data_IF_086073164929
#
_entry.id   IF_086073164929
#
_cell.length_a   1.000
_cell.length_b   1.000
_cell.length_c   1.000
_cell.angle_alpha   90.00
_cell.angle_beta   90.00
_cell.angle_gamma   90.00
#
_symmetry.space_group_name_H-M   'P 1'
#
loop_
_entity.id
_entity.type
_entity.pdbx_description
1 polymer ?
#
# COMPACT_ATOMS: atom_id res chain seq x y z
N UNK A 1 -8.77 -10.99 -25.08
CA UNK A 1 -8.65 -10.41 -23.82
C UNK A 1 -9.09 -8.75 -24.69
N UNK A 2 -9.97 -8.21 -24.66
CA UNK A 2 -10.21 -6.84 -24.98
C UNK A 2 -9.14 -5.41 -24.23
N UNK A 3 -8.21 -5.15 -25.17
CA UNK A 3 -7.26 -4.00 -24.29
C UNK A 3 -7.95 -3.06 -23.45
N UNK A 4 -7.49 -2.89 -21.72
CA UNK A 4 -8.07 -1.82 -21.45
C UNK A 4 -8.57 -0.25 -22.26
N UNK A 5 -9.63 -0.03 -21.59
CA UNK A 5 -9.58 1.55 -22.18
C UNK A 5 -8.70 2.39 -21.84
N UNK A 6 -8.84 2.86 -23.04
CA UNK A 6 -7.63 4.43 -22.72
C UNK A 6 -8.30 5.40 -21.52
N UNK A 7 -7.73 6.08 -21.57
CA UNK A 7 -7.99 7.90 -20.81
C UNK A 7 -8.54 8.51 -21.45
N UNK A 8 -8.32 8.27 -23.11
CA UNK A 8 -9.56 9.04 -24.17
C UNK A 8 -10.61 8.74 -24.19
N UNK A 9 -10.58 7.23 -23.66
CA UNK A 9 -12.24 6.80 -23.83
C UNK A 9 -12.93 7.06 -22.68
N UNK A 10 -12.00 6.96 -21.96
CA UNK A 10 -12.75 7.18 -20.23
C UNK A 10 -13.28 8.39 -20.21
N UNK A 11 -12.70 9.99 -20.72
CA UNK A 11 -12.64 11.08 -20.44
C UNK A 11 -13.90 11.10 -21.44
N UNK A 12 -14.24 10.57 -22.60
CA UNK A 12 -15.44 11.14 -23.60
C UNK A 12 -16.47 10.22 -23.44
N UNK A 13 -16.45 9.43 -22.61
CA UNK A 13 -17.17 8.88 -22.12
C UNK A 13 -18.10 9.86 -20.85
N UNK A 14 -16.97 10.12 -19.90
CA UNK A 14 -17.43 11.01 -18.51
C UNK A 14 -17.98 12.52 -19.12
N UNK A 15 -17.64 12.20 -20.38
CA UNK A 15 -18.27 13.96 -21.11
C UNK A 15 -19.50 13.63 -21.65
N UNK A 16 -19.32 12.59 -22.60
CA UNK A 16 -21.12 12.42 -22.73
C UNK A 16 -22.01 11.76 -21.87
N UNK A 17 -21.61 11.04 -20.34
CA UNK A 17 -22.78 11.19 -19.32
C UNK A 17 -23.00 12.82 -19.00
N UNK A 18 -22.21 13.72 -18.56
CA UNK A 18 -22.35 14.95 -18.46
C UNK A 18 -22.99 15.79 -18.98
N UNK A 19 -23.24 15.34 -20.22
CA UNK A 19 -23.94 15.84 -21.44
C UNK A 19 -24.90 15.20 -21.39
N UNK A 20 -25.53 14.31 -21.00
CA UNK A 20 -26.67 13.58 -20.66
C UNK A 20 -27.37 14.05 -19.32
N UNK A 21 -26.89 14.11 -18.13
CA UNK A 21 -26.95 14.56 -17.01
C UNK A 21 -27.51 16.41 -17.45
N UNK A 22 -27.02 17.06 -18.24
CA UNK A 22 -27.40 18.56 -18.29
C UNK A 22 -28.65 18.35 -19.16
N UNK A 23 -28.78 17.48 -19.83
CA UNK A 23 -29.98 17.11 -20.95
C UNK A 23 -31.99 17.03 -20.24
N UNK A 24 -30.83 16.29 -19.11
CA UNK A 24 -31.89 15.48 -18.00
C UNK A 24 -32.28 16.44 -17.37
N UNK A 25 -31.49 17.37 -16.49
CA UNK A 25 -31.99 18.27 -16.10
C UNK A 25 -32.72 19.42 -16.38
N UNK A 26 -32.66 19.55 -17.93
CA UNK A 26 -33.66 21.12 -18.49
C UNK A 26 -35.01 20.10 -19.26
N UNK A 27 -35.58 19.07 -18.65
CA UNK A 27 -36.55 18.92 -18.97
C UNK A 27 -37.92 18.92 -17.85
N UNK A 28 -38.79 19.61 -18.31
CA UNK A 28 -40.14 20.23 -17.52
C UNK A 28 -40.87 18.53 -17.23
N UNK A 29 -41.97 18.11 -16.15
CA UNK A 29 -42.50 17.33 -16.06
C UNK A 29 -43.67 16.84 -17.12
N UNK A 30 -43.82 15.83 -17.94
CA UNK A 30 -44.73 14.92 -18.51
C UNK A 30 -45.20 13.84 -17.65
N UNK A 31 -46.28 13.90 -17.33
CA UNK A 31 -46.89 12.56 -16.90
C UNK A 31 -47.38 11.45 -17.98
N UNK A 32 -47.43 9.68 -17.37
CA UNK A 32 -47.24 9.18 -18.21
C UNK A 32 -48.68 8.61 -19.14
N UNK A 33 -47.96 7.93 -20.82
CA UNK A 33 -49.13 7.52 -21.65
C UNK A 33 -48.48 6.02 -21.63
N UNK A 34 -49.38 4.83 -21.07
CA UNK A 34 -49.15 3.56 -21.43
C UNK A 34 -48.98 3.68 -22.97
N UNK A 35 -48.04 2.18 -23.56
CA UNK A 35 -48.34 1.53 -24.25
C UNK A 35 -47.77 -0.02 -24.69
N UNK A 36 -48.26 -0.82 -24.34
CA UNK A 36 -48.07 -2.51 -24.83
C UNK A 36 -46.93 -2.68 -25.94
N UNK A 37 -45.99 -3.83 -25.90
CA UNK A 37 -45.83 -4.71 -26.65
C UNK A 37 -45.11 -5.71 -26.31
N UNK A 38 -45.43 -7.45 -26.15
CA UNK A 38 -44.48 -8.05 -26.01
C UNK A 38 -44.22 -9.00 -27.45
N UNK A 39 -43.18 -9.59 -27.47
CA UNK A 39 -42.67 -10.92 -28.08
C UNK A 39 -41.58 -11.03 -28.01
N UNK A 40 -41.23 -12.17 -27.10
CA UNK A 40 -41.21 -13.85 -27.05
C UNK A 40 -39.90 -14.56 -28.21
N UNK A 41 -38.84 -15.46 -27.76
CA UNK A 41 -38.64 -16.41 -28.47
C UNK A 41 -37.19 -16.12 -29.45
N UNK A 42 -36.04 -16.91 -29.52
CA UNK A 42 -36.01 -18.72 -29.30
C UNK A 42 -34.33 -18.58 -28.91
N UNK A 43 -33.67 -19.59 -28.62
CA UNK A 43 -32.73 -20.33 -28.42
C UNK A 43 -32.97 -21.47 -29.61
N UNK A 44 -31.92 -21.93 -30.19
CA UNK A 44 -31.53 -23.30 -29.63
C UNK A 44 -30.34 -24.06 -29.14
N UNK A 45 -30.59 -25.21 -28.61
CA UNK A 45 -29.45 -26.33 -28.20
C UNK A 45 -28.50 -26.54 -29.59
N UNK A 46 -27.53 -27.43 -29.20
CA UNK A 46 -27.02 -28.31 -29.09
C UNK A 46 -25.63 -28.70 -29.18
N UNK A 47 -24.43 -29.11 -28.94
CA UNK A 47 -24.24 -30.81 -28.47
C UNK A 47 -22.99 -31.09 -27.99
N UNK A 48 -22.87 -31.95 -26.97
CA UNK A 48 -21.74 -33.28 -26.88
C UNK A 48 -20.31 -33.18 -27.32
N UNK A 49 -18.96 -33.44 -27.19
CA UNK A 49 -18.52 -34.74 -26.68
C UNK A 49 -17.40 -34.50 -26.02
N UNK A 50 -17.31 -35.75 -25.24
CA UNK A 50 -16.45 -36.06 -23.26
C UNK A 50 -15.21 -36.69 -24.19
N UNK A 51 -14.27 -36.46 -23.48
CA UNK A 51 -13.43 -37.69 -23.21
C UNK A 51 -12.16 -37.06 -23.23
N UNK A 52 -11.45 -37.81 -21.46
CA UNK A 52 -10.70 -38.83 -21.07
C UNK A 52 -9.59 -38.86 -22.06
N UNK A 53 -8.25 -39.55 -21.60
CA UNK A 53 -7.11 -39.29 -20.14
C UNK A 53 -5.89 -40.47 -20.44
N UNK A 54 -4.55 -39.78 -19.96
CA UNK A 54 -3.75 -40.79 -19.48
C UNK A 54 -2.88 -41.06 -20.61
N UNK A 55 -1.13 -40.77 -19.82
CA UNK A 55 0.19 -40.58 -20.01
C UNK A 55 -0.32 -42.63 -20.16
N UNK A 56 1.04 -42.68 -20.99
CA UNK A 56 2.19 -43.62 -19.64
C UNK A 56 4.18 -43.05 -19.51
N UNK A 57 4.57 -44.01 -18.56
CA UNK A 57 5.83 -43.52 -17.93
C UNK A 57 6.65 -44.80 -19.00
N UNK A 58 7.62 -45.16 -18.91
CA UNK A 58 9.05 -45.56 -18.91
C UNK A 58 9.99 -45.55 -19.07
N UNK A 59 10.89 -45.19 -18.38
CA UNK A 59 12.10 -45.66 -17.49
C UNK A 59 13.04 -46.52 -18.43
N UNK A 60 14.78 -46.26 -18.30
CA UNK A 60 15.48 -46.89 -18.70
C UNK A 60 17.16 -46.23 -17.81
N UNK A 61 17.81 -46.75 -16.85
CA UNK A 61 19.25 -46.26 -16.15
C UNK A 61 20.18 -47.08 -17.23
N UNK A 62 21.35 -47.13 -17.59
CA UNK A 62 22.36 -47.14 -17.60
C UNK A 62 23.72 -46.30 -17.60
N UNK A 63 24.45 -46.07 -16.77
CA UNK A 63 25.77 -46.13 -17.00
C UNK A 63 26.55 -47.35 -16.43
N UNK A 64 28.19 -48.31 -16.92
CA UNK A 64 29.03 -46.88 -16.61
C UNK A 64 30.50 -47.18 -17.70
N UNK A 65 30.91 -45.98 -17.78
CA UNK A 65 32.75 -46.61 -18.22
C UNK A 65 33.48 -45.12 -18.19
N UNK A 66 34.69 -45.51 -17.30
CA UNK A 66 36.10 -44.67 -16.45
C UNK A 66 37.13 -44.29 -17.11
N UNK A 67 37.51 -43.14 -17.21
CA UNK A 67 38.63 -42.52 -17.28
C UNK A 67 39.82 -42.30 -18.57
N UNK A 68 40.51 -41.45 -18.42
CA UNK A 68 41.39 -40.73 -17.06
C UNK A 68 41.51 -39.39 -17.52
N UNK A 69 41.21 -38.46 -16.18
CA UNK A 69 42.41 -37.17 -15.62
C UNK A 69 43.20 -36.41 -16.87
N UNK A 70 43.10 -35.13 -16.92
CA UNK A 70 43.68 -33.94 -16.88
C UNK A 70 43.56 -33.25 -15.52
N UNK A 71 45.03 -32.99 -15.19
CA UNK A 71 45.42 -32.27 -13.78
C UNK A 71 45.04 -30.28 -14.15
N UNK A 72 44.16 -30.44 -13.47
CA UNK A 72 43.93 -28.67 -13.04
C UNK A 72 44.23 -28.25 -11.49
N UNK A 73 45.40 -27.31 -11.45
CA UNK A 73 46.09 -26.53 -10.86
C UNK A 73 44.73 -25.89 -9.60
N UNK A 74 45.55 -26.25 -7.83
CA UNK A 74 44.90 -25.62 -6.96
C UNK A 74 44.49 -24.48 -7.49
N UNK A 75 43.05 -24.10 -7.03
CA UNK A 75 42.44 -23.39 -6.87
C UNK A 75 42.77 -22.57 -4.86
N UNK A 76 43.23 -21.30 -4.98
CA UNK A 76 43.52 -20.89 -3.88
C UNK A 76 42.14 -20.52 -3.41
N UNK A 77 42.13 -21.38 -2.28
CA UNK A 77 40.96 -21.71 -1.21
C UNK A 77 40.81 -20.16 -0.48
N UNK A 78 39.96 -19.23 -0.92
CA UNK A 78 39.87 -17.82 -0.30
C UNK A 78 39.63 -18.28 1.55
N UNK A 79 40.41 -17.81 2.14
CA UNK A 79 39.75 -18.18 3.86
C UNK A 79 38.24 -17.44 4.21
N UNK A 80 37.71 -18.41 4.65
CA UNK A 80 36.47 -17.56 4.77
C UNK A 80 36.10 -16.26 5.73
N UNK A 81 36.91 -15.54 5.97
CA UNK A 81 37.16 -14.59 6.63
C UNK A 81 37.74 -13.20 5.59
N UNK A 82 38.36 -13.74 4.44
CA UNK A 82 38.59 -12.67 3.33
C UNK A 82 37.02 -12.91 2.43
N UNK A 83 36.01 -13.68 1.89
CA UNK A 83 34.97 -13.79 1.35
C UNK A 83 33.85 -13.05 1.81
N UNK A 84 33.97 -13.30 3.51
CA UNK A 84 32.64 -12.40 4.21
C UNK A 84 33.71 -10.84 4.50
N UNK A 85 34.55 -10.10 4.02
CA UNK A 85 34.93 -9.26 3.63
C UNK A 85 34.61 -8.52 2.53
N UNK A 86 34.79 -9.55 1.64
CA UNK A 86 34.71 -8.77 0.17
C UNK A 86 33.02 -8.57 -0.38
N UNK A 87 32.02 -9.61 0.91
CA UNK A 87 30.62 -9.51 0.17
C UNK A 87 29.92 -8.23 1.33
N UNK A 88 30.48 -7.69 2.47
CA UNK A 88 30.81 -6.50 2.89
C UNK A 88 31.10 -5.53 2.23
N UNK A 89 31.98 -5.23 2.04
CA UNK A 89 32.38 -4.22 0.94
C UNK A 89 31.50 -4.23 -0.46
N UNK A 90 31.22 -5.00 -0.95
CA UNK A 90 29.98 -4.99 -2.05
C UNK A 90 28.92 -4.53 -1.24
N UNK A 91 28.19 -5.20 -0.27
CA UNK A 91 26.45 -4.52 0.10
C UNK A 91 26.94 -3.04 0.48
N UNK A 92 28.50 -2.65 1.03
CA UNK A 92 27.96 -1.51 1.34
C UNK A 92 28.05 0.10 0.26
N UNK A 93 29.25 -0.49 -0.82
CA UNK A 93 28.88 -0.51 -1.88
C UNK A 93 27.87 -0.01 -2.70
N UNK A 94 26.62 -1.40 -2.77
CA UNK A 94 25.42 -1.32 -2.95
C UNK A 94 24.66 -0.15 -2.15
N UNK A 95 24.82 -0.40 -0.82
CA UNK A 95 24.28 0.93 -0.34
C UNK A 95 24.01 2.28 -0.39
N UNK A 96 25.40 2.26 -0.87
CA UNK A 96 25.93 3.86 -1.44
C UNK A 96 25.21 4.56 -2.54
N UNK A 97 25.37 3.64 -3.58
CA UNK A 97 24.71 3.66 -4.60
C UNK A 97 23.43 3.88 -4.86
N UNK A 98 22.63 3.09 -3.95
CA UNK A 98 21.16 2.75 -3.57
C UNK A 98 20.77 4.37 -3.04
N UNK A 99 21.47 4.88 -1.95
CA UNK A 99 20.99 5.99 -2.00
C UNK A 99 21.45 7.19 -2.91
N UNK A 100 22.44 7.57 -4.07
CA UNK A 100 22.45 7.89 -4.54
C UNK A 100 21.42 8.05 -5.98
N UNK A 101 21.03 6.68 -6.27
CA UNK A 101 20.16 6.60 -7.07
C UNK A 101 19.17 6.94 -6.85
N UNK A 102 18.01 7.13 -5.43
CA UNK A 102 16.92 7.00 -5.20
C UNK A 102 16.31 9.00 -4.92
N UNK A 103 17.92 9.45 -4.89
CA UNK A 103 17.85 11.09 -5.48
C UNK A 103 17.01 11.47 -6.38
N UNK A 104 17.30 10.59 -7.93
CA UNK A 104 16.50 10.96 -8.71
C UNK A 104 14.79 10.70 -8.61
N UNK A 105 13.97 10.09 -7.52
CA UNK A 105 12.32 10.12 -7.57
C UNK A 105 12.24 11.49 -7.18
N UNK A 106 13.03 12.87 -6.87
CA UNK A 106 12.80 14.21 -6.40
C UNK A 106 12.58 14.54 -8.04
N UNK A 107 12.95 13.82 -9.17
CA UNK A 107 12.73 14.53 -10.83
C UNK A 107 10.81 14.52 -11.08
N UNK A 108 10.61 14.95 -11.96
CA UNK A 108 8.94 15.26 -12.33
C UNK A 108 9.03 14.12 -12.78
N UNK A 109 7.44 13.40 -12.38
CA UNK A 109 6.85 12.56 -12.84
C UNK A 109 6.74 12.09 -14.07
N UNK A 110 6.92 13.18 -15.25
CA UNK A 110 7.24 13.24 -16.50
C UNK A 110 8.43 12.98 -17.16
N UNK A 111 9.54 12.98 -16.31
CA UNK A 111 11.46 12.96 -17.00
C UNK A 111 11.71 11.76 -16.34
N UNK A 112 10.82 11.19 -14.77
CA UNK A 112 11.43 10.18 -14.56
C UNK A 112 11.68 8.93 -14.98
N UNK A 113 12.76 8.49 -15.17
CA UNK A 113 12.67 6.84 -15.31
C UNK A 113 12.56 5.26 -14.42
N UNK A 114 11.64 5.04 -14.55
CA UNK A 114 11.42 3.50 -13.26
C UNK A 114 13.15 2.80 -13.11
N UNK A 115 13.77 3.21 -14.22
CA UNK A 115 14.72 1.65 -14.02
C UNK A 115 16.37 2.46 -13.62
N UNK A 116 16.29 4.01 -14.06
CA UNK A 116 17.05 4.26 -13.01
C UNK A 116 17.48 4.71 -11.40
N UNK A 117 16.25 3.54 -11.05
CA UNK A 117 16.78 3.88 -9.10
C UNK A 117 16.64 2.38 -8.60
N UNK A 118 16.48 1.38 -9.54
CA UNK A 118 16.60 0.05 -9.42
C UNK A 118 17.65 -0.45 -9.58
N UNK A 119 17.74 -1.24 -8.25
CA UNK A 119 19.30 -1.57 -7.44
C UNK A 119 18.85 -3.04 -7.78
N UNK A 120 17.68 -3.26 -7.99
CA UNK A 120 17.29 -5.03 -7.58
C UNK A 120 17.01 -5.29 -9.39
N UNK A 121 16.96 -6.43 -9.28
CA UNK A 121 16.60 -7.46 -10.73
C UNK A 121 14.99 -7.28 -10.97
N UNK A 122 14.65 -7.00 -11.98
CA UNK A 122 13.24 -7.48 -12.38
C UNK A 122 12.48 -8.49 -11.50
N UNK A 123 11.35 -8.12 -10.83
CA UNK A 123 10.87 -9.95 -10.23
C UNK A 123 11.60 -10.24 -8.65
N UNK A 124 12.31 -9.38 -8.88
CA UNK A 124 13.24 -9.63 -7.28
C UNK A 124 12.04 -8.96 -6.10
N UNK A 125 12.32 -9.36 -5.27
CA UNK A 125 11.59 -8.30 -3.81
C UNK A 125 12.41 -7.28 -3.44
N UNK A 126 11.62 -6.15 -3.14
CA UNK A 126 12.33 -4.54 -3.60
C UNK A 126 12.71 -4.66 -2.29
N UNK A 127 14.08 -3.69 -1.79
CA UNK A 127 14.39 -4.09 -0.67
C UNK A 127 13.60 -3.34 0.11
N UNK A 128 14.07 -3.55 1.56
CA UNK A 128 13.12 -1.78 2.37
C UNK A 128 13.91 -0.74 2.74
N UNK A 129 15.45 -1.14 2.67
CA UNK A 129 16.01 0.05 2.42
C UNK A 129 15.51 1.23 1.49
N UNK A 130 15.38 0.55 0.09
CA UNK A 130 14.58 1.48 -0.71
C UNK A 130 13.24 2.48 -0.56
N UNK A 131 12.57 2.00 0.47
CA UNK A 131 11.06 2.24 0.65
C UNK A 131 11.31 3.52 1.77
N UNK A 132 12.71 3.33 2.66
CA UNK A 132 12.67 4.03 3.99
C UNK A 132 13.63 5.01 3.54
N UNK A 133 14.60 5.20 2.68
CA UNK A 133 15.02 6.30 1.94
C UNK A 133 14.15 7.42 1.31
N UNK A 134 13.34 6.86 0.39
CA UNK A 134 12.06 7.40 0.25
C UNK A 134 10.97 7.88 1.27
N UNK A 135 11.24 7.53 2.37
CA UNK A 135 10.44 8.25 3.20
C UNK A 135 11.50 9.28 4.07
N UNK A 136 12.95 9.12 4.29
CA UNK A 136 13.69 9.92 4.49
C UNK A 136 13.53 11.52 3.60
N UNK A 137 13.83 11.30 2.55
CA UNK A 137 13.96 12.40 1.26
C UNK A 137 12.48 13.05 1.51
N UNK A 138 11.19 12.21 2.16
CA UNK A 138 9.86 12.84 2.05
C UNK A 138 9.89 13.80 3.47
N UNK A 139 10.43 12.78 4.80
CA UNK A 139 10.29 14.11 5.61
C UNK A 139 11.48 14.77 5.22
N UNK A 140 12.70 15.13 4.75
CA UNK A 140 13.08 16.31 4.34
C UNK A 140 12.31 17.28 3.88
N UNK A 141 11.83 16.89 3.28
CA UNK A 141 10.40 18.28 1.67
C UNK A 141 9.28 18.79 2.78
N UNK A 142 9.36 19.80 2.07
CA UNK A 142 8.46 20.78 2.46
C UNK A 142 7.09 20.92 1.59
N UNK A 143 7.40 20.84 0.06
CA UNK A 143 6.34 20.78 -0.40
C UNK A 143 5.68 19.89 -1.04
N UNK A 144 4.13 19.72 -0.42
CA UNK A 144 3.30 18.30 -0.66
C UNK A 144 3.03 18.34 -2.41
N UNK A 145 3.80 18.74 -3.16
CA UNK A 145 3.76 18.60 -5.15
C UNK A 145 5.27 17.58 -4.74
N UNK A 146 6.05 18.30 -4.14
CA UNK A 146 7.05 17.27 -4.28
C UNK A 146 7.44 16.02 -3.47
N UNK A 147 6.78 16.07 -2.46
CA UNK A 147 5.87 15.01 -2.00
C UNK A 147 5.30 13.75 -2.58
N UNK A 148 4.28 14.62 -3.49
CA UNK A 148 3.54 13.71 -4.39
C UNK A 148 4.32 12.98 -5.00
N UNK A 149 5.44 14.10 -6.16
CA UNK A 149 5.89 13.24 -7.53
C UNK A 149 7.02 11.97 -6.31
N UNK A 150 7.54 12.66 -5.55
CA UNK A 150 8.55 10.96 -4.73
C UNK A 150 7.57 9.89 -4.79
N UNK A 151 6.53 9.51 -3.92
CA UNK A 151 5.79 9.13 -3.96
C UNK A 151 5.46 8.46 -5.18
N UNK A 152 4.98 9.27 -6.02
CA UNK A 152 4.71 9.09 -7.37
C UNK A 152 5.30 7.88 -8.31
N UNK A 153 6.73 8.31 -8.05
CA UNK A 153 7.69 7.96 -9.04
C UNK A 153 8.27 6.43 -8.05
N UNK A 154 7.95 6.42 -6.88
CA UNK A 154 8.48 5.53 -5.81
C UNK A 154 7.42 4.17 -6.41
N UNK A 155 5.98 4.37 -6.62
CA UNK A 155 5.05 3.67 -6.62
C UNK A 155 5.20 3.04 -7.78
N UNK A 156 5.48 3.78 -9.05
CA UNK A 156 5.52 3.72 -10.38
C UNK A 156 6.87 3.00 -10.32
N UNK A 157 8.00 3.40 -10.00
CA UNK A 157 9.11 2.14 -9.80
C UNK A 157 8.65 0.81 -9.41
N UNK A 158 7.96 0.42 -8.26
CA UNK A 158 7.56 -1.36 -8.09
C UNK A 158 6.50 -1.31 -8.95
N UNK A 159 5.88 -0.70 -9.55
CA UNK A 159 4.77 -1.04 -10.36
C UNK A 159 5.37 -1.77 -11.64
N UNK A 160 6.14 -1.61 -12.31
CA UNK A 160 7.12 -1.81 -13.43
C UNK A 160 8.11 -2.82 -13.07
N UNK A 161 8.84 -2.82 -12.47
CA UNK A 161 9.74 -3.71 -12.03
C UNK A 161 9.20 -4.75 -11.09
N UNK A 162 8.72 -4.80 -10.32
CA UNK A 162 7.86 -5.57 -9.03
C UNK A 162 6.95 -6.04 -8.71
N UNK A 163 5.47 -5.82 -9.51
CA UNK A 163 4.29 -5.52 -9.18
C UNK A 163 3.71 -6.05 -7.92
N UNK A 164 4.43 -7.17 -7.33
CA UNK A 164 3.73 -7.98 -6.40
C UNK A 164 3.82 -7.34 -5.37
N UNK A 165 4.82 -6.09 -5.02
CA UNK A 165 5.18 -5.67 -4.33
C UNK A 165 4.54 -4.52 -3.82
N UNK A 166 3.59 -4.51 -4.86
CA UNK A 166 2.83 -2.65 -4.45
C UNK A 166 1.94 -2.92 -3.77
N UNK A 167 1.25 -3.94 -3.21
CA UNK A 167 0.51 -3.80 -2.14
C UNK A 167 0.85 -3.78 -0.61
N UNK A 168 2.21 -4.55 -0.52
CA UNK A 168 2.92 -4.42 0.76
C UNK A 168 3.03 -2.85 0.77
N UNK A 169 4.06 -2.22 -0.31
CA UNK A 169 4.05 -0.78 -0.21
C UNK A 169 3.54 -0.03 -0.12
N UNK A 170 2.13 0.49 -0.88
CA UNK A 170 1.12 0.87 -0.37
C UNK A 170 0.50 0.74 1.11
N UNK A 171 0.37 0.06 1.15
CA UNK A 171 0.33 -0.57 2.96
C UNK A 171 0.98 0.08 4.22
N UNK A 172 2.08 -0.31 3.60
CA UNK A 172 3.50 0.22 4.68
C UNK A 172 3.63 1.93 4.43
N UNK A 173 3.49 2.29 3.21
CA UNK A 173 2.96 3.75 3.11
C UNK A 173 1.79 4.37 4.27
N UNK A 174 0.78 3.80 3.92
CA UNK A 174 -0.17 4.16 4.82
C UNK A 174 -0.31 3.84 6.16
N UNK A 175 1.10 3.52 6.64
CA UNK A 175 1.06 2.95 8.27
C UNK A 175 -0.10 1.92 8.68
N UNK A 176 -0.56 0.83 7.40
CA UNK A 176 -1.44 0.14 7.67
C UNK A 176 -0.80 -1.03 7.05
N UNK A 177 -1.33 -1.94 7.65
CA UNK A 177 -1.27 -3.63 7.54
C UNK A 177 -2.53 -4.75 6.93
N UNK A 178 -3.78 -4.18 7.10
CA UNK A 178 -5.02 -4.90 6.31
C UNK A 178 -5.52 -3.56 6.19
N UNK A 179 -6.99 -3.63 5.14
CA UNK A 179 -8.28 -3.14 5.57
C UNK A 179 -8.61 -2.80 6.94
N UNK A 180 -8.60 -1.59 7.13
CA UNK A 180 -9.78 -0.87 8.37
C UNK A 180 -10.49 -1.93 9.31
N UNK A 181 -11.80 -2.44 8.28
CA UNK A 181 -12.85 -3.09 8.72
C UNK A 181 -12.27 -4.98 8.88
N UNK A 182 -11.27 -5.23 8.85
CA UNK A 182 -10.62 -6.45 9.59
C UNK A 182 -10.46 -6.88 10.62
N UNK A 183 -9.96 -5.05 11.09
CA UNK A 183 -9.67 -5.18 12.79
C UNK A 183 -8.14 -5.88 13.19
N UNK A 184 -7.40 -5.75 12.01
CA UNK A 184 -6.17 -6.25 12.43
C UNK A 184 -4.95 -5.03 12.91
N UNK A 185 -4.92 -4.85 14.06
CA UNK A 185 -3.76 -4.41 14.78
C UNK A 185 -2.40 -5.25 15.19
N UNK A 186 -1.57 -4.75 15.43
CA UNK A 186 -0.09 -4.95 15.54
C UNK A 186 -0.18 -5.41 17.21
N UNK A 187 -0.80 -4.51 17.75
CA UNK A 187 -1.18 -4.54 19.58
C UNK A 187 0.16 -4.53 20.48
N UNK A 188 1.14 -3.13 19.52
CA UNK A 188 2.31 -3.21 20.35
C UNK A 188 2.34 -1.80 20.83
N UNK A 189 2.58 -1.66 22.25
CA UNK A 189 2.46 -0.29 22.73
C UNK A 189 4.10 0.05 22.35
N UNK A 190 4.44 1.27 23.01
CA UNK A 190 5.41 1.96 23.09
C UNK A 190 6.60 1.19 24.00
N UNK A 191 5.95 0.49 25.26
CA UNK A 191 7.25 -0.37 26.23
C UNK A 191 7.86 -1.50 25.73
N UNK A 192 6.84 -2.32 24.73
CA UNK A 192 7.54 -3.33 24.13
C UNK A 192 8.57 -3.07 23.20
N UNK A 193 8.23 -1.74 22.24
CA UNK A 193 9.23 -1.50 21.42
C UNK A 193 10.57 -0.78 21.96
N UNK A 194 10.75 -0.20 23.21
CA UNK A 194 11.66 0.37 24.03
C UNK A 194 12.12 -1.24 24.51
N UNK A 195 11.12 -1.76 24.74
CA UNK A 195 11.94 -3.40 25.77
C UNK A 195 13.17 -4.24 24.65
N UNK A 196 12.38 -4.44 22.95
CA UNK A 196 12.65 -4.31 22.06
C UNK A 196 14.07 -4.08 21.45
N UNK A 197 14.13 -2.71 21.45
CA UNK A 197 15.17 -1.54 21.39
C UNK A 197 16.32 -1.92 22.28
N UNK A 198 16.10 -1.79 23.16
CA UNK A 198 16.86 -1.71 24.18
C UNK A 198 17.62 -3.25 24.32
N UNK A 199 17.14 -4.03 24.13
CA UNK A 199 18.18 -5.77 23.96
C UNK A 199 18.26 -6.02 22.57
N UNK A 200 18.16 -5.34 21.34
CA UNK A 200 18.97 -5.56 20.36
C UNK A 200 19.81 -4.74 20.01
N UNK A 201 20.23 -3.71 20.54
CA UNK A 201 20.79 -2.55 20.62
C UNK A 201 21.99 -2.33 22.10
N UNK A 202 21.88 -3.41 23.15
CA UNK A 202 22.35 -3.57 24.14
C UNK A 202 22.18 -2.46 25.09
N UNK A 203 21.24 -1.93 25.04
CA UNK A 203 21.29 -0.27 25.58
C UNK A 203 19.84 -0.58 26.52
N UNK A 204 20.66 0.36 27.94
CA UNK A 204 19.26 0.55 29.09
C UNK A 204 18.03 1.05 28.57
N UNK A 205 17.14 0.37 29.32
CA UNK A 205 15.76 1.23 29.07
C UNK A 205 15.52 1.72 29.61
N UNK A 206 16.08 2.44 30.80
CA UNK A 206 15.93 3.76 31.90
C UNK A 206 16.64 5.00 30.67
N UNK A 207 17.82 4.56 30.29
CA UNK A 207 18.17 5.72 29.45
C UNK A 207 17.29 6.10 28.05
N UNK A 208 16.71 4.87 27.59
CA UNK A 208 15.96 5.29 25.94
C UNK A 208 14.62 5.58 26.50
N UNK A 209 14.53 5.40 27.73
CA UNK A 209 13.00 6.37 28.40
C UNK A 209 12.76 7.89 28.66
N UNK A 210 14.20 8.06 29.08
CA UNK A 210 14.87 9.33 29.39
C UNK A 210 14.88 9.89 28.02
N UNK A 211 15.51 9.48 27.14
CA UNK A 211 15.63 10.35 25.61
C UNK A 211 14.62 10.51 24.92
N UNK A 212 13.40 9.12 25.25
CA UNK A 212 11.77 9.66 24.57
C UNK A 212 11.24 10.23 25.29
N UNK A 213 11.11 10.42 26.15
CA UNK A 213 10.39 11.67 26.88
C UNK A 213 11.34 13.23 26.37
N UNK A 214 12.18 12.91 26.00
CA UNK A 214 12.77 14.69 25.51
C UNK A 214 12.73 15.13 24.09
N UNK A 215 12.98 13.95 23.34
CA UNK A 215 12.96 13.69 21.53
C UNK A 215 11.21 13.51 21.27
N UNK A 216 10.66 12.61 22.00
CA UNK A 216 9.17 11.94 21.45
C UNK A 216 8.70 11.80 20.68
N UNK A 217 10.10 10.82 20.02
CA UNK A 217 10.41 9.60 18.58
C UNK A 217 10.87 8.65 19.26
N UNK A 218 10.69 7.29 19.00
CA UNK A 218 11.78 6.23 19.25
C UNK A 218 12.38 6.33 18.03
N UNK A 219 11.94 6.75 16.57
CA UNK A 219 12.65 6.03 15.43
C UNK A 219 13.78 7.00 14.98
N UNK A 220 13.53 8.15 15.62
CA UNK A 220 15.37 8.71 15.56
C UNK A 220 16.32 8.34 16.61
N UNK A 221 16.01 7.99 17.96
CA UNK A 221 16.54 7.06 18.96
C UNK A 221 17.12 6.00 18.59
N UNK A 222 16.49 5.43 17.63
CA UNK A 222 17.09 4.14 17.28
C UNK A 222 18.09 4.36 15.97
N UNK A 223 18.07 5.43 14.91
CA UNK A 223 18.95 5.97 13.64
C UNK A 223 19.84 6.30 15.07
N UNK A 224 20.12 7.03 15.44
CA UNK A 224 21.15 7.53 16.42
C UNK A 224 22.10 6.39 16.86
N UNK A 225 20.99 5.25 17.74
CA UNK A 225 21.97 4.43 18.09
C UNK A 225 22.75 3.25 17.68
N UNK A 226 21.96 3.23 16.06
CA UNK A 226 22.86 2.35 15.18
C UNK A 226 23.77 2.50 14.82
N UNK A 227 23.95 4.00 14.54
CA UNK A 227 25.21 4.90 14.21
C UNK A 227 26.71 5.35 15.25
N UNK A 228 25.80 4.80 16.74
CA UNK A 228 26.99 4.66 17.75
C UNK A 228 27.86 3.28 17.51
N UNK A 229 26.74 2.35 17.15
CA UNK A 229 26.78 0.67 17.40
C UNK A 229 28.35 0.39 15.95
N UNK A 230 28.53 1.23 15.31
CA UNK A 230 29.12 0.75 14.54
C UNK A 230 30.96 0.18 14.67
N UNK A 231 31.00 0.88 15.61
CA UNK A 231 32.04 0.62 16.57
C UNK A 231 32.34 -0.72 17.24
N UNK A 232 30.77 -1.12 17.63
CA UNK A 232 31.18 -2.68 18.18
C UNK A 232 30.62 -3.62 17.31
N UNK A 233 30.04 -3.22 16.50
CA UNK A 233 29.82 -4.34 15.17
C UNK A 233 31.30 -5.21 14.48
N UNK A 234 31.92 -3.72 14.33
CA UNK A 234 33.60 -4.70 13.77
C UNK A 234 34.41 -5.32 14.52
N UNK A 235 33.64 -5.97 16.23
CA UNK A 235 35.02 -6.56 16.95
C UNK A 235 34.01 -8.21 16.97
N UNK A 236 32.63 -8.23 17.08
CA UNK A 236 32.25 -9.26 17.58
C UNK A 236 30.53 -9.45 15.88
N UNK A 237 31.20 -10.08 14.90
CA UNK A 237 30.71 -10.46 13.93
C UNK A 237 29.92 -11.86 13.80
N UNK A 238 29.08 -11.78 13.58
CA UNK A 238 28.38 -13.74 13.01
C UNK A 238 28.86 -13.96 12.08
N UNK A 239 29.18 -15.12 12.09
CA UNK A 239 29.73 -16.11 10.96
C UNK A 239 28.88 -15.77 9.48
N UNK A 240 27.85 -15.44 9.84
CA UNK A 240 26.96 -15.12 8.63
C UNK A 240 25.88 -13.69 8.63
N UNK A 241 25.84 -12.61 8.40
CA UNK A 241 25.07 -11.49 8.43
C UNK A 241 24.16 -11.41 7.87
N UNK A 242 22.68 -10.82 8.66
CA UNK A 242 21.20 -11.34 8.39
C UNK A 242 21.17 -10.98 6.90
N UNK A 243 20.21 -11.84 5.97
CA UNK A 243 19.81 -11.34 5.21
C UNK A 243 19.26 -10.06 4.78
N UNK A 244 19.57 -9.02 3.91
CA UNK A 244 18.76 -7.70 3.65
C UNK A 244 17.15 -7.94 3.95
N UNK A 245 16.54 -6.45 4.51
CA UNK A 245 15.04 -6.58 4.75
C UNK A 245 14.94 -6.22 3.10
N UNK A 246 13.74 -6.64 3.30
CA UNK A 246 12.39 -6.68 1.71
C UNK A 246 11.23 -6.08 2.16
N UNK A 247 10.61 -4.98 1.25
CA UNK A 247 9.40 -4.76 2.07
C UNK A 247 8.11 -5.84 1.59
N UNK A 248 8.21 -7.42 1.54
CA UNK A 248 7.96 -8.10 1.60
C UNK A 248 7.61 -8.92 2.74
N UNK A 249 9.12 -9.11 3.39
CA UNK A 249 9.15 -9.75 4.72
C UNK A 249 8.84 -8.75 5.70
N UNK A 250 9.05 -7.43 5.62
CA UNK A 250 8.84 -6.37 6.64
C UNK A 250 7.21 -6.75 6.96
N UNK A 251 6.56 -6.34 5.66
CA UNK A 251 4.99 -6.63 5.23
C UNK A 251 4.63 -7.56 6.36
N UNK A 252 5.00 -9.09 5.89
CA UNK A 252 4.54 -10.24 6.20
C UNK A 252 4.79 -10.45 7.74
N UNK A 253 5.65 -9.94 8.39
CA UNK A 253 6.52 -10.12 9.56
C UNK A 253 5.40 -9.14 10.42
N UNK A 254 5.08 -7.86 9.97
CA UNK A 254 4.01 -7.47 10.58
C UNK A 254 2.75 -7.62 10.57
N UNK A 255 1.86 -8.64 9.66
CA UNK A 255 0.99 -9.24 9.79
C UNK A 255 1.18 -10.63 10.05
N UNK A 256 1.86 -11.29 10.59
CA UNK A 256 2.30 -11.94 11.49
C UNK A 256 2.06 -11.78 13.20
N UNK A 257 3.02 -10.56 13.37
CA UNK A 257 2.71 -10.04 14.37
C UNK A 257 1.50 -9.52 14.91
N UNK A 258 0.92 -9.02 14.27
CA UNK A 258 -0.88 -8.92 14.42
C UNK A 258 -1.61 -9.88 14.54
N UNK A 259 -1.37 -11.15 14.18
CA UNK A 259 -2.15 -12.52 14.59
C UNK A 259 -1.81 -13.48 15.40
N UNK A 260 -0.43 -12.72 16.07
CA UNK A 260 0.09 -13.58 16.94
C UNK A 260 -0.75 -13.04 18.56
N UNK A 261 -1.54 -14.04 19.12
CA UNK A 261 -2.70 -13.90 20.48
C UNK A 261 -2.23 -15.21 21.69
N UNK A 262 -2.82 -14.77 22.86
CA UNK A 262 -2.44 -15.46 23.86
C UNK A 262 -1.54 -15.63 24.76
N UNK A 263 -0.88 -16.78 25.70
CA UNK A 263 -0.20 -16.34 26.84
C UNK A 263 1.29 -16.13 26.74
N UNK A 264 2.07 -16.54 25.55
CA UNK A 264 2.99 -16.03 25.05
C UNK A 264 3.48 -14.92 23.52
N UNK A 265 2.36 -14.30 23.55
CA UNK A 265 2.17 -13.30 22.24
C UNK A 265 3.43 -12.74 22.18
N UNK A 266 3.24 -11.83 23.66
CA UNK A 266 4.04 -10.51 23.53
C UNK A 266 5.80 -10.71 23.26
N UNK A 267 5.98 -11.67 23.80
CA UNK A 267 7.63 -12.29 23.75
C UNK A 267 7.62 -12.86 21.97
N UNK A 268 6.74 -13.45 21.79
CA UNK A 268 6.79 -13.90 20.40
C UNK A 268 6.88 -12.66 19.35
N UNK A 269 5.83 -11.89 19.81
CA UNK A 269 6.09 -10.26 18.76
C UNK A 269 7.42 -9.64 19.37
N UNK A 270 7.78 -9.46 20.34
CA UNK A 270 9.30 -8.66 20.37
C UNK A 270 10.27 -9.61 19.98
N UNK A 271 10.80 -10.92 20.01
CA UNK A 271 11.20 -11.88 19.26
C UNK A 271 11.40 -11.02 17.46
N UNK A 272 10.02 -11.52 16.63
CA UNK A 272 10.04 -10.82 15.74
C UNK A 272 10.70 -9.43 15.30
N UNK A 273 10.28 -8.41 16.23
CA UNK A 273 10.65 -7.16 16.16
C UNK A 273 12.43 -6.79 16.19
N UNK A 274 12.75 -7.84 17.24
CA UNK A 274 14.52 -8.21 17.49
C UNK A 274 15.12 -8.61 16.15
N UNK A 275 14.45 -9.40 15.85
CA UNK A 275 14.76 -9.89 14.13
C UNK A 275 14.95 -8.44 13.20
N UNK A 276 13.97 -8.56 13.25
CA UNK A 276 13.91 -7.10 11.74
C UNK A 276 14.86 -5.92 12.16
N UNK A 277 14.63 -5.48 13.78
CA UNK A 277 16.32 -4.53 13.81
C UNK A 277 17.40 -4.86 13.63
N UNK A 278 17.91 -6.09 13.91
CA UNK A 278 18.99 -6.75 14.13
C UNK A 278 19.42 -7.06 12.69
N UNK A 279 18.38 -7.06 11.22
CA UNK A 279 18.57 -7.29 10.31
C UNK A 279 18.71 -5.85 9.27
N UNK A 280 18.28 -4.79 10.46
CA UNK A 280 18.30 -2.98 9.73
C UNK A 280 19.26 -2.53 8.99
N UNK A 281 19.58 -1.78 8.44
CA UNK A 281 20.33 -0.77 7.91
C UNK A 281 20.34 0.05 7.51
N UNK A 282 21.64 0.92 7.57
CA UNK A 282 21.18 2.78 7.43
C UNK A 282 19.70 3.48 8.22
N UNK A 283 19.30 3.73 7.67
CA UNK A 283 17.96 4.64 7.92
C UNK A 283 16.48 3.75 8.45
N UNK A 284 16.26 2.41 8.35
CA UNK A 284 15.49 1.21 7.87
C UNK A 284 14.98 1.11 9.68
N UNK A 285 15.82 1.19 10.56
CA UNK A 285 15.17 1.17 12.12
C UNK A 285 14.66 2.00 12.34
N UNK A 286 14.78 3.54 12.07
CA UNK A 286 13.88 4.66 12.21
C UNK A 286 12.44 3.97 11.68
N UNK A 287 12.45 3.87 10.02
CA UNK A 287 10.89 3.56 9.83
C UNK A 287 10.36 2.57 10.30
N UNK A 288 11.19 1.17 10.59
CA UNK A 288 10.61 0.25 11.27
C UNK A 288 9.93 0.23 12.51
N UNK A 289 10.34 1.14 13.31
CA UNK A 289 9.84 1.81 14.66
C UNK A 289 8.64 2.49 14.64
N UNK A 290 8.36 3.50 13.69
CA UNK A 290 7.78 4.60 13.08
C UNK A 290 6.62 3.38 12.76
N UNK A 291 6.97 2.66 11.71
CA UNK A 291 5.59 1.79 11.46
C UNK A 291 5.22 0.84 12.36
N UNK A 292 5.67 0.28 12.95
CA UNK A 292 5.21 -0.38 14.60
C UNK A 292 4.58 0.53 15.37
N UNK A 293 5.21 1.59 15.16
CA UNK A 293 4.06 2.49 16.17
C UNK A 293 2.56 3.15 15.40
N UNK A 294 2.13 2.77 14.16
CA UNK A 294 1.44 3.14 12.91
C UNK A 294 1.69 4.88 12.64
N UNK A 295 2.97 5.53 13.33
CA UNK A 295 3.27 6.48 12.46
C UNK A 295 4.62 6.61 12.27
N UNK A 296 4.38 7.27 10.80
CA UNK A 296 5.32 7.71 9.92
C UNK A 296 5.68 8.52 10.10
N UNK A 297 4.99 10.26 10.68
CA UNK A 297 5.46 11.51 10.94
C UNK A 297 6.58 12.29 10.03
N UNK A 298 6.63 11.71 8.82
CA UNK A 298 7.17 12.00 7.72
C UNK A 298 5.95 13.48 6.89
N UNK A 299 5.23 14.08 7.54
CA UNK A 299 4.87 15.39 6.49
C UNK A 299 3.57 14.73 5.36
N UNK A 300 3.36 13.61 5.10
CA UNK A 300 2.68 12.86 4.32
C UNK A 300 1.50 12.29 5.04
N UNK A 301 0.49 12.05 3.93
CA UNK A 301 -1.28 11.29 4.43
C UNK A 301 -1.26 10.83 3.36
N UNK A 302 -2.23 9.46 3.77
CA UNK A 302 -3.01 8.77 3.12
C UNK A 302 -3.55 9.30 1.53
N UNK A 303 -4.48 11.20 1.86
CA UNK A 303 -4.49 11.67 0.52
C UNK A 303 -3.65 11.84 -0.45
N UNK A 304 -2.15 11.73 0.12
CA UNK A 304 -1.47 12.35 -0.84
C UNK A 304 -0.94 10.68 -1.62
N UNK A 305 -0.89 9.68 -0.92
CA UNK A 305 -0.58 8.18 -1.23
C UNK A 305 -1.67 7.95 -2.06
N UNK A 306 -2.85 8.03 -2.63
CA UNK A 306 -4.11 7.85 -3.33
C UNK A 306 -3.62 8.65 -4.34
N UNK A 307 -3.50 10.14 -3.94
CA UNK A 307 -3.16 10.82 -5.34
C UNK A 307 -2.21 10.57 -6.05
N UNK A 308 -0.34 10.18 -5.47
CA UNK A 308 0.51 9.14 -6.23
C UNK A 308 0.46 7.88 -6.90
N UNK A 309 -0.61 7.47 -5.89
CA UNK A 309 -0.99 6.04 -7.01
C UNK A 309 -1.58 6.07 -8.16
N UNK A 310 -2.96 6.98 -8.23
CA UNK A 310 -3.58 7.53 -9.47
C UNK A 310 -2.21 7.99 -10.43
N UNK A 311 -1.61 8.97 -10.39
CA UNK A 311 -0.23 9.45 -11.17
C UNK A 311 0.76 8.23 -11.45
N UNK A 312 0.94 7.46 -10.58
CA UNK A 312 1.95 6.50 -10.85
C UNK A 312 1.34 5.51 -11.56
N UNK A 313 -0.08 5.11 -11.82
CA UNK A 313 -1.32 4.27 -12.71
C UNK A 313 -0.83 4.83 -14.13
N UNK A 314 -1.36 6.07 -14.20
CA UNK A 314 -1.31 6.76 -15.86
C UNK A 314 0.17 6.83 -16.16
N UNK A 315 1.28 7.05 -15.39
CA UNK A 315 2.59 6.94 -16.57
C UNK A 315 2.95 6.29 -16.48
N UNK A 316 2.74 4.64 -15.76
CA UNK A 316 3.16 3.20 -16.38
C UNK A 316 2.12 2.89 -17.20
N UNK A 317 0.92 3.15 -17.47
CA UNK A 317 0.15 2.43 -18.69
C UNK A 317 0.59 3.39 -20.04
N UNK A 318 0.66 2.37 -20.99
CA UNK A 318 1.13 2.69 -21.92
C UNK A 318 0.07 3.45 -22.81
N UNK A 319 -0.74 3.27 -23.19
CA UNK A 319 -2.16 3.90 -23.62
C UNK A 319 -2.57 4.72 -22.77
N UNK A 320 -2.43 5.12 -21.56
CA UNK A 320 -3.03 6.46 -20.88
C UNK A 320 -2.02 7.79 -20.85
N UNK A 321 -0.36 7.44 -21.72
CA UNK A 321 0.61 8.51 -22.09
C UNK A 321 -0.51 9.81 -23.57
N UNK A 322 -0.31 11.06 -23.11
CA UNK A 322 -1.07 11.76 -23.70
C UNK A 322 0.08 12.12 -24.92
N UNK A 323 -0.81 12.74 -26.01
CA UNK A 323 0.20 13.17 -26.95
C UNK A 323 1.42 14.55 -26.39
N UNK A 324 2.66 14.39 -26.98
CA UNK A 324 3.43 15.79 -26.51
C UNK A 324 2.62 16.92 -26.36
N UNK A 325 1.65 17.14 -27.25
CA UNK A 325 1.39 18.88 -27.12
C UNK A 325 0.08 19.25 -26.22
N UNK A 326 -0.11 18.69 -25.46
CA UNK A 326 -1.59 19.25 -24.78
C UNK A 326 -0.98 19.21 -23.02
N UNK A 327 0.00 20.29 -22.45
CA UNK A 327 0.39 20.05 -20.81
C UNK A 327 -0.84 20.52 -20.76
N UNK A 328 -2.28 20.82 -20.30
CA UNK A 328 -3.46 21.74 -19.87
C UNK A 328 -4.18 20.16 -19.72
N UNK A 329 -4.64 19.06 -20.77
CA UNK A 329 -4.71 17.80 -21.05
C UNK A 329 -3.90 16.29 -20.03
N UNK A 330 -2.72 16.77 -19.41
CA UNK A 330 -1.91 16.09 -18.90
C UNK A 330 -2.48 16.30 -17.17
N UNK A 331 -1.95 17.55 -17.12
CA UNK A 331 -3.08 17.94 -15.53
C UNK A 331 -4.06 17.37 -15.37
N UNK A 332 -5.21 17.77 -16.11
CA UNK A 332 -6.40 17.20 -16.00
C UNK A 332 -6.45 15.51 -15.89
N UNK A 333 -6.09 15.17 -16.88
CA UNK A 333 -5.73 13.31 -16.48
C UNK A 333 -5.32 13.01 -15.08
N UNK A 334 -4.16 13.23 -15.18
CA UNK A 334 -3.59 13.33 -13.54
C UNK A 334 -4.66 13.51 -12.27
N UNK A 335 -5.21 14.97 -12.85
CA UNK A 335 -6.54 15.21 -11.41
C UNK A 335 -7.61 13.90 -11.44
N UNK A 336 -7.80 13.37 -12.27
CA UNK A 336 -8.88 12.62 -12.67
C UNK A 336 -8.63 11.30 -12.22
N UNK A 337 -7.11 10.76 -11.98
CA UNK A 337 -6.54 9.89 -11.95
C UNK A 337 -6.37 9.74 -9.97
N UNK A 338 -6.12 10.81 -9.71
CA UNK A 338 -6.32 10.80 -8.06
C UNK A 338 -7.77 11.11 -7.70
N UNK A 339 -8.75 11.49 -8.23
CA UNK A 339 -10.24 11.29 -7.94
C UNK A 339 -10.90 9.94 -8.06
N UNK A 340 -10.31 9.57 -9.11
CA UNK A 340 -10.18 7.64 -8.81
C UNK A 340 -10.47 7.20 -7.99
N UNK A 341 -8.60 7.13 -7.92
CA UNK A 341 -8.38 6.28 -6.80
C UNK A 341 -9.21 6.46 -5.39
N UNK A 342 -9.38 7.99 -4.79
CA UNK A 342 -9.82 8.42 -3.94
C UNK A 342 -11.44 7.98 -3.71
N UNK A 343 -12.34 8.12 -4.78
CA UNK A 343 -13.48 7.58 -4.77
C UNK A 343 -13.22 6.36 -4.46
N UNK A 344 -12.59 5.61 -5.84
CA UNK A 344 -13.00 4.39 -4.83
C UNK A 344 -12.03 3.69 -3.91
N UNK A 345 -11.53 4.36 -3.20
CA UNK A 345 -10.91 4.03 -1.74
C UNK A 345 -11.49 4.60 -0.98
N UNK A 346 -12.51 5.43 -1.32
CA UNK A 346 -13.93 5.74 0.11
C UNK A 346 -15.35 4.95 -0.57
N UNK A 347 -14.82 4.07 -1.42
CA UNK A 347 -16.52 3.18 -1.75
C UNK A 347 -15.99 1.80 -0.87
N UNK A 348 -14.52 1.40 -0.74
CA UNK A 348 -14.01 0.32 -0.93
C UNK A 348 -12.55 0.60 -0.39
N UNK A 349 -12.01 0.65 1.03
CA UNK A 349 -11.20 1.14 1.36
C UNK A 349 -10.05 -0.48 1.91
N UNK A 350 -10.01 -1.08 0.86
CA UNK A 350 -9.06 -2.04 0.50
C UNK A 350 -7.88 -1.94 -0.37
N UNK A 351 -6.79 -2.07 0.25
CA UNK A 351 -5.85 -1.74 -1.15
C UNK A 351 -5.59 -2.84 -1.68
N UNK A 352 -5.76 -4.57 -1.42
CA UNK A 352 -5.51 -5.73 -1.88
C UNK A 352 -6.34 -5.77 -3.13
N UNK A 353 -7.53 -5.22 -3.13
CA UNK A 353 -8.74 -5.33 -4.01
C UNK A 353 -8.54 -4.32 -5.11
N UNK A 354 -8.25 -2.77 -5.05
CA UNK A 354 -8.05 -1.74 -5.90
C UNK A 354 -6.70 -2.14 -6.39
N UNK A 355 -5.68 -2.20 -5.74
CA UNK A 355 -4.26 -2.64 -6.79
C UNK A 355 -4.24 -3.85 -7.53
N UNK A 356 -5.06 -5.02 -7.41
CA UNK A 356 -5.00 -6.05 -8.05
C UNK A 356 -5.64 -5.53 -9.38
N UNK A 357 -6.97 -5.23 -9.05
CA UNK A 357 -7.77 -4.45 -9.96
C UNK A 357 -6.94 -3.78 -10.97
N UNK A 358 -6.53 -2.49 -10.54
CA UNK A 358 -5.38 -1.47 -11.04
C UNK A 358 -4.39 -2.04 -11.84
N UNK A 359 -3.70 -3.63 -11.13
CA UNK A 359 -2.61 -3.98 -12.72
C UNK A 359 -3.09 -4.71 -13.36
N UNK A 360 -4.28 -5.39 -13.14
CA UNK A 360 -4.98 -6.39 -13.93
C UNK A 360 -6.12 -5.41 -15.25
N UNK A 361 -6.74 -4.81 -15.28
CA UNK A 361 -7.78 -3.80 -15.59
C UNK A 361 -7.23 -2.13 -16.42
N UNK A 362 -6.47 -2.09 -15.24
CA UNK A 362 -5.88 -0.47 -15.33
C UNK A 362 -7.01 0.48 -14.80
N UNK A 363 -6.66 1.55 -14.36
CA UNK A 363 -7.33 2.61 -14.12
C UNK A 363 -8.44 3.03 -13.77
N UNK A 364 -8.95 3.42 -15.56
CA UNK A 364 -9.80 3.99 -15.91
C UNK A 364 -11.44 3.01 -15.41
N UNK A 365 -10.93 1.60 -15.24
CA UNK A 365 -11.93 0.65 -15.01
C UNK A 365 -12.31 0.52 -13.60
N UNK A 366 -11.36 1.03 -12.74
CA UNK A 366 -11.73 0.87 -11.16
C UNK A 366 -13.46 1.45 -10.88
N UNK A 367 -13.90 2.70 -11.40
CA UNK A 367 -15.18 3.82 -11.16
C UNK A 367 -16.35 2.45 -11.57
N UNK A 368 -16.08 1.54 -12.45
CA UNK A 368 -16.80 0.25 -12.81
C UNK A 368 -17.48 -0.61 -12.34
N UNK A 369 -15.91 -1.15 -11.87
CA UNK A 369 -16.21 -2.52 -10.67
C UNK A 369 -16.45 -1.49 -9.68
N UNK A 370 -15.93 -0.99 -8.82
CA UNK A 370 -15.97 -0.68 -7.18
C UNK A 370 -16.79 0.41 -6.87
N UNK A 371 -17.27 1.41 -7.74
CA UNK A 371 -18.40 2.40 -7.17
C UNK A 371 -20.35 1.52 -7.17
N UNK A 372 -19.95 0.92 -6.10
CA UNK A 372 -21.45 0.23 -5.81
C UNK A 372 -20.80 -0.29 -4.32
N UNK A 373 -22.07 0.45 -3.69
CA UNK A 373 -21.92 -0.20 -2.05
C UNK A 373 -22.48 -1.74 -1.94
N UNK A 374 -21.43 -2.34 -1.24
CA UNK A 374 -21.15 -3.85 -0.43
C UNK A 374 -21.51 -3.75 1.21
N UNK A 375 -22.50 -4.59 1.76
CA UNK A 375 -22.32 -4.43 2.57
C UNK A 375 -21.68 -5.72 3.31
N UNK A 376 -21.14 -5.26 4.83
CA UNK A 376 -19.90 -6.02 5.45
C UNK A 376 -18.37 -4.50 4.67
N UNK A 377 -18.72 -4.07 3.92
CA UNK A 377 -17.58 -3.27 3.55
C UNK A 377 -17.74 -1.47 4.14
N UNK A 378 -17.37 -1.36 4.84
CA UNK A 378 -17.58 0.44 5.64
C UNK A 378 -17.10 1.13 4.22
N UNK A 379 -17.95 2.77 4.12
CA UNK A 379 -17.96 3.55 3.12
C UNK A 379 -16.98 4.66 4.21
N UNK A 380 -16.29 5.65 3.53
CA UNK A 380 -15.39 6.97 4.25
C UNK A 380 -16.60 7.54 4.57
N UNK A 381 -16.86 7.91 5.74
CA UNK A 381 -18.25 8.97 6.40
C UNK A 381 -17.81 10.43 5.65
N UNK A 382 -18.94 10.75 5.01
CA UNK A 382 -18.81 12.30 4.90
C UNK A 382 -18.91 12.99 6.15
N UNK A 383 -17.63 14.10 5.89
CA UNK A 383 -16.85 14.84 6.74
C UNK A 383 -17.86 16.71 7.02
N UNK A 384 -17.82 16.96 8.25
CA UNK A 384 -18.27 18.31 7.72
C UNK A 384 -16.91 19.49 7.53
N UNK A 385 -17.26 20.60 7.22
CA UNK A 385 -16.21 21.93 7.06
C UNK A 385 -16.59 22.79 8.44
N UNK A 386 -15.97 22.91 9.50
CA UNK A 386 -16.51 23.90 10.39
C UNK A 386 -16.44 25.07 10.23
N UNK A 387 -17.90 25.74 10.21
CA UNK A 387 -17.86 27.30 9.81
C UNK A 387 -17.88 28.14 11.42
N UNK A 388 -17.80 29.00 11.50
CA UNK A 388 -17.66 29.80 12.78
C UNK A 388 -19.13 30.92 12.58
N UNK A 389 -19.62 31.22 11.48
CA UNK A 389 -20.99 31.86 11.46
C UNK A 389 -21.92 31.47 10.51
N UNK A 390 -23.27 31.94 11.00
CA UNK A 390 -24.68 32.02 9.79
C UNK A 390 -24.39 32.31 8.85
N UNK A 391 -24.01 33.71 8.43
CA UNK A 391 -24.24 34.13 7.26
C UNK A 391 -23.10 33.35 6.42
N UNK A 392 -21.48 32.72 6.96
CA UNK A 392 -20.87 32.12 6.38
C UNK A 392 -21.45 31.00 5.44
N UNK A 393 -22.32 30.40 6.32
CA UNK A 393 -23.71 28.95 5.73
C UNK A 393 -24.05 29.43 4.68
N UNK A 394 -25.01 30.83 5.10
CA UNK A 394 -25.98 31.21 3.74
C UNK A 394 -25.38 31.81 2.63
N UNK A 395 -23.99 32.08 2.64
CA UNK A 395 -23.07 32.63 1.70
C UNK A 395 -23.09 31.28 0.70
N UNK A 396 -22.51 30.17 1.74
CA UNK A 396 -21.98 29.16 1.12
C UNK A 396 -22.79 28.13 0.28
N UNK A 397 -24.33 28.15 0.87
CA UNK A 397 -25.03 27.60 -0.10
C UNK A 397 -26.02 28.68 -0.56
N UNK A 398 -25.82 29.52 -0.76
CA UNK A 398 -26.44 30.26 -1.85
C UNK A 398 -27.23 30.17 -2.90
N UNK A 399 -28.48 30.04 -3.02
CA UNK A 399 -29.02 29.54 -4.39
C UNK A 399 -29.49 27.98 -4.41
N UNK A 400 -28.69 27.13 -2.75
CA UNK A 400 -29.20 25.95 -2.78
C UNK A 400 -30.18 25.22 -1.31
N UNK A 401 -30.79 24.83 -1.86
CA UNK A 401 -31.74 24.27 -0.55
C UNK A 401 -30.68 23.10 0.29
N UNK A 402 -30.50 23.58 1.58
CA UNK A 402 -30.14 22.64 2.36
C UNK A 402 -31.14 22.18 4.24
N UNK A 403 -30.78 21.74 4.68
CA UNK A 403 -31.47 21.14 5.83
C UNK A 403 -30.34 21.36 7.16
N UNK A 404 -30.99 21.48 8.36
CA UNK A 404 -30.48 21.70 9.43
C UNK A 404 -30.80 20.49 10.25
N UNK A 405 -29.66 19.70 11.19
CA UNK A 405 -30.02 18.76 11.77
C UNK A 405 -29.59 18.97 12.97
N UNK A 406 -29.75 18.70 14.10
CA UNK A 406 -28.84 18.68 15.60
C UNK A 406 -27.66 17.18 14.87
N UNK A 407 -26.73 18.12 15.58
CA UNK A 407 -25.45 17.76 15.92
C UNK A 407 -25.28 16.91 17.09
N UNK A 408 -25.96 15.68 17.33
CA UNK A 408 -25.38 14.66 18.70
C UNK A 408 -24.08 14.52 18.71
N UNK A 409 -24.03 14.50 20.30
CA UNK A 409 -22.78 14.15 20.89
C UNK A 409 -22.73 13.10 21.47
N UNK A 410 -21.32 11.94 20.54
CA UNK A 410 -21.88 10.75 20.84
C UNK A 410 -21.13 10.04 19.59
N UNK A 411 -20.98 8.46 19.34
CA UNK A 411 -20.02 7.79 18.70
C UNK A 411 -20.91 7.39 17.32
N UNK A 412 -20.37 7.90 16.17
CA UNK A 412 -21.03 7.71 14.40
C UNK A 412 -21.00 5.99 14.46
N UNK A 413 -21.87 5.44 14.53
CA UNK A 413 -21.98 4.21 13.88
C UNK A 413 -22.40 4.14 12.13
N UNK A 414 -21.94 3.37 11.57
CA UNK A 414 -22.19 2.56 10.60
C UNK A 414 -22.81 1.48 10.43
N UNK A 415 -23.99 1.21 9.97
CA UNK A 415 -24.74 0.22 10.33
C UNK A 415 -24.90 -0.67 9.30
N UNK A 416 -24.79 -1.88 8.87
CA UNK A 416 -24.38 -2.79 7.60
C UNK A 416 -25.74 -3.80 7.89
N UNK A 417 -26.78 -3.98 7.07
CA UNK A 417 -27.71 -5.27 7.48
C UNK A 417 -27.18 -6.13 6.00
N UNK A 418 -26.43 -7.68 6.34
CA UNK A 418 -26.14 -8.49 5.87
C UNK A 418 -27.27 -9.10 5.02
N UNK A 419 -26.81 -9.57 3.46
CA UNK A 419 -28.65 -10.87 3.46
C UNK A 419 -28.55 -11.99 4.15
N UNK A 420 -27.47 -12.38 4.57
CA UNK A 420 -27.39 -13.31 6.21
C UNK A 420 -28.64 -13.23 6.98
N UNK A 421 -28.55 -11.87 7.33
CA UNK A 421 -29.47 -11.48 8.66
C UNK A 421 -28.34 -11.29 9.97
N UNK A 422 -26.97 -10.67 8.95
CA UNK A 422 -26.44 -10.54 10.36
C UNK A 422 -25.90 -9.19 10.49
N UNK A 423 -26.09 -8.35 11.46
CA UNK A 423 -25.80 -6.71 11.49
C UNK A 423 -24.15 -6.58 11.63
N UNK A 424 -23.38 -5.64 10.88
CA UNK A 424 -22.04 -5.26 10.93
C UNK A 424 -22.33 -3.65 11.65
N UNK A 425 -21.50 -2.91 12.69
CA UNK A 425 -21.42 -1.87 12.91
C UNK A 425 -20.02 -1.11 13.02
N UNK A 426 -19.39 -0.32 12.07
CA UNK A 426 -18.42 0.48 12.04
C UNK A 426 -18.57 1.80 12.53
N UNK A 427 -17.12 2.35 13.05
CA UNK A 427 -17.23 3.07 13.43
C UNK A 427 -16.17 4.56 12.60
N UNK A 428 -16.18 5.49 12.96
CA UNK A 428 -15.97 7.05 11.57
C UNK A 428 -14.33 6.82 11.21
N UNK A 429 -13.51 5.48 11.44
CA UNK A 429 -12.56 5.38 11.45
C UNK A 429 -12.38 3.45 10.56
N UNK A 430 -13.94 3.59 9.99
CA UNK A 430 -14.26 2.10 9.08
C UNK A 430 -13.89 1.02 10.44
N UNK A 431 -13.20 1.07 11.59
CA UNK A 431 -13.13 0.24 12.42
C UNK A 431 -14.25 -0.43 12.82
N UNK A 432 -14.01 -2.31 13.06
CA UNK A 432 -15.67 -3.06 13.01
C UNK A 432 -15.85 -2.49 14.31
N UNK A 433 -16.48 -2.48 15.31
CA UNK A 433 -17.63 -2.56 16.30
C UNK A 433 -18.29 -2.71 16.89
N UNK A 434 -19.16 -4.03 16.03
CA UNK A 434 -20.06 -4.46 16.32
C UNK A 434 -20.37 -5.60 17.42
N UNK A 435 -19.22 -6.06 18.14
CA UNK A 435 -18.99 -6.37 19.24
C UNK A 435 -19.77 -5.60 20.50
N UNK A 436 -19.29 -4.08 20.39
CA UNK A 436 -19.24 -3.24 21.40
C UNK A 436 -20.78 -2.76 21.15
N UNK A 437 -21.52 -2.60 20.44
CA UNK A 437 -23.28 -2.63 21.16
C UNK A 437 -24.37 -3.80 20.21
N UNK A 438 -24.21 -4.66 21.13
CA UNK A 438 -25.34 -5.80 21.57
C UNK A 438 -26.84 -5.39 21.33
N UNK A 439 -26.57 -3.80 21.93
CA UNK A 439 -28.50 -3.40 22.01
C UNK A 439 -28.77 -2.95 20.89
N UNK A 440 -28.06 -2.35 19.89
CA UNK A 440 -28.12 -1.86 18.75
C UNK A 440 -28.55 -2.65 17.67
N UNK A 441 -27.67 -3.87 18.11
CA UNK A 441 -27.60 -4.94 16.84
C UNK A 441 -29.33 -5.69 17.32
N UNK A 442 -29.69 -5.59 18.32
CA UNK A 442 -30.72 -5.91 18.38
C UNK A 442 -31.94 -5.42 18.16
N UNK A 443 -32.13 -3.70 18.80
CA UNK A 443 -33.26 -2.99 17.82
C UNK A 443 -32.56 -2.95 16.51
N UNK A 444 -32.04 -2.86 16.04
CA UNK A 444 -31.66 -3.08 14.41
C UNK A 444 -32.60 -4.43 13.34
N UNK A 445 -32.08 -5.75 14.32
CA UNK A 445 -32.43 -6.62 13.99
C UNK A 445 -33.89 -6.80 13.61
N UNK A 446 -34.70 -7.16 12.37
CA UNK A 446 -35.55 -7.34 11.76
C UNK A 446 -36.48 -8.50 12.01
#
# INVERSE_FOLDING_TARGET
MSKPPSALDFLMSVAAAAAAVKKNSQSKPQTPKLSSSLKKRKSPNSTSVAKKRKSPHSTSSQNPTVKPEQVLKPKEVLKPEEVLKAEEAVKAEEVVEMEKQVQQLRQKPSSFDPASVTAWEKGQPVPFLFLALAFDMIDEETSKTVITDIACNMLRTVMVVTPEDLVPIVYLSASRIAPPHEGLELGIGDSIIIKTFAEAYGKEEELIRTQYQKKGDLGLLVKESRSSQSTISQYYKPQKPPEALTIRKVFNTFRLIAKESGKDSQEIKKNHIKALLVAATECEPQYLIRLLQAKLRIGYAEQTLLAALGQAAVYSEEHSRPPPHFLSYYIYIYMCASDIVKQVYSVLPDYDKIISALLREGLWMLPKKFLKFTPGVPIRPMLPKAVKTVPEILKKFQGVEFTCEYKYDGERAQIHYLENGKVEIYSRQEERNTEKFPDVIEAVSR
#
